data_IF_492178832877
#
_entry.id   IF_492178832877
#
_cell.length_a   1.000
_cell.length_b   1.000
_cell.length_c   1.000
_cell.angle_alpha   90.00
_cell.angle_beta   90.00
_cell.angle_gamma   90.00
#
_symmetry.space_group_name_H-M   'P 1'
#
loop_
_entity.id
_entity.type
_entity.pdbx_description
1 polymer ?
#
# COMPACT_ATOMS: atom_id res chain seq x y z
N UNK A 1 -5.30 5.34 28.96
CA UNK A 1 -5.20 3.57 28.97
C UNK A 1 -5.69 2.82 27.41
N UNK A 2 -6.86 3.31 27.01
CA UNK A 2 -7.31 3.32 25.80
C UNK A 2 -6.10 3.87 24.62
N UNK A 3 -5.72 4.79 24.99
CA UNK A 3 -5.15 5.47 23.75
C UNK A 3 -3.30 4.56 23.10
N UNK A 4 -3.07 3.97 24.82
CA UNK A 4 -2.16 3.28 24.35
C UNK A 4 -2.39 2.29 23.53
N UNK A 5 -3.14 1.34 23.81
CA UNK A 5 -3.77 0.55 22.93
C UNK A 5 -3.86 0.71 21.58
N UNK A 6 -4.90 1.81 21.53
CA UNK A 6 -4.83 2.27 19.73
C UNK A 6 -3.31 2.78 19.42
N UNK A 7 -2.72 3.07 19.88
CA UNK A 7 -1.45 3.54 19.37
C UNK A 7 -0.66 2.45 19.04
N UNK A 8 -0.45 1.12 19.72
CA UNK A 8 0.28 0.01 19.68
C UNK A 8 -0.60 -0.56 18.30
N UNK A 9 -2.32 -0.78 18.66
CA UNK A 9 -2.65 -1.34 17.17
C UNK A 9 -2.69 -0.12 16.14
N UNK A 10 -2.12 0.87 15.93
CA UNK A 10 -1.99 1.53 14.53
C UNK A 10 -0.53 1.49 14.46
N UNK A 11 0.64 0.84 15.51
CA UNK A 11 2.23 0.73 15.26
C UNK A 11 2.17 -0.53 14.17
N UNK A 12 0.95 -1.73 14.49
CA UNK A 12 0.82 -2.72 14.05
C UNK A 12 0.67 -2.65 12.87
N UNK A 13 -0.14 -1.85 12.58
CA UNK A 13 -0.79 -1.89 11.17
C UNK A 13 0.38 -1.12 10.00
N UNK A 14 1.33 -0.57 10.71
CA UNK A 14 1.89 0.50 9.86
C UNK A 14 3.26 -0.87 9.55
N UNK A 15 3.42 -1.66 11.00
CA UNK A 15 4.63 -2.35 10.61
C UNK A 15 4.51 -3.23 9.66
N UNK A 16 2.92 -3.59 9.55
CA UNK A 16 2.33 -4.79 8.95
C UNK A 16 2.67 -4.46 7.09
N UNK A 17 2.07 -3.07 7.26
CA UNK A 17 1.97 -2.81 5.75
C UNK A 17 3.14 -2.67 5.26
N UNK A 18 4.55 -1.94 6.13
CA UNK A 18 5.56 -1.49 5.50
C UNK A 18 6.19 -3.15 5.29
N UNK A 19 5.88 -4.15 6.08
CA UNK A 19 6.48 -5.41 5.96
C UNK A 19 5.61 -6.04 4.58
N UNK A 20 4.91 -5.83 4.31
CA UNK A 20 3.90 -6.31 3.43
C UNK A 20 4.15 -5.49 1.71
N UNK A 21 4.48 -4.00 1.73
CA UNK A 21 4.23 -3.55 0.76
C UNK A 21 5.32 -4.13 -0.86
N UNK A 22 6.39 -4.95 -0.30
CA UNK A 22 7.41 -5.29 -1.31
C UNK A 22 6.38 -6.24 -1.98
N UNK A 23 5.68 -7.20 -1.26
CA UNK A 23 5.03 -8.35 -1.81
C UNK A 23 3.93 -7.74 -2.45
N UNK A 24 3.38 -6.37 -1.69
CA UNK A 24 1.86 -6.07 -2.55
C UNK A 24 2.43 -5.37 -3.49
N UNK A 25 3.89 -4.58 -4.17
CA UNK A 25 3.88 -4.00 -5.29
C UNK A 25 4.23 -5.38 -6.32
N UNK A 26 4.37 -6.46 -5.95
CA UNK A 26 5.06 -7.50 -6.77
C UNK A 26 3.41 -7.81 -7.42
N UNK A 27 2.95 -8.59 -6.36
CA UNK A 27 1.21 -8.99 -6.88
C UNK A 27 0.81 -7.78 -7.65
N UNK A 28 0.92 -6.51 -7.73
CA UNK A 28 -0.25 -5.11 -8.12
C UNK A 28 0.53 -5.27 -9.38
N UNK A 29 2.01 -5.47 -9.93
CA UNK A 29 2.70 -5.64 -10.79
C UNK A 29 2.63 -4.33 -11.72
N UNK A 30 2.28 -3.23 -11.30
CA UNK A 30 2.11 -1.92 -11.78
C UNK A 30 3.52 -1.23 -12.05
N UNK A 31 3.74 -0.89 -13.41
CA UNK A 31 4.86 -0.35 -13.90
C UNK A 31 5.02 1.21 -13.04
N UNK A 32 6.52 1.13 -13.16
CA UNK A 32 7.10 2.72 -12.79
C UNK A 32 7.42 3.43 -12.89
N UNK A 33 6.67 4.60 -12.95
CA UNK A 33 6.64 5.94 -13.24
C UNK A 33 8.26 6.48 -14.16
N UNK A 34 8.26 7.01 -15.55
CA UNK A 34 8.88 6.84 -16.48
C UNK A 34 9.30 8.83 -15.26
N UNK A 35 10.94 9.25 -15.33
CA UNK A 35 11.44 9.99 -14.64
C UNK A 35 10.79 11.28 -16.23
N UNK A 36 10.45 12.71 -15.70
CA UNK A 36 9.37 13.22 -16.50
C UNK A 36 8.15 13.04 -16.90
N UNK A 37 7.37 11.72 -16.69
CA UNK A 37 6.35 11.72 -17.08
C UNK A 37 5.58 10.91 -15.82
N UNK A 38 4.99 12.19 -15.04
CA UNK A 38 4.32 11.49 -14.10
C UNK A 38 2.47 11.46 -14.28
N UNK A 39 1.95 10.11 -13.62
CA UNK A 39 0.94 9.82 -13.76
C UNK A 39 0.16 10.83 -13.71
N UNK A 40 -1.01 10.90 -14.20
CA UNK A 40 -2.52 11.66 -14.36
C UNK A 40 -3.47 10.96 -13.10
N UNK A 41 -4.03 11.94 -12.81
CA UNK A 41 -5.27 11.73 -11.78
C UNK A 41 -5.60 9.98 -11.50
N UNK A 42 -6.55 10.02 -13.17
CA UNK A 42 -7.33 8.65 -13.45
C UNK A 42 -6.48 7.34 -13.32
N UNK A 43 -5.09 7.60 -13.72
CA UNK A 43 -3.80 7.21 -13.50
C UNK A 43 -3.44 6.20 -12.09
N UNK A 44 -3.11 7.67 -11.51
CA UNK A 44 -3.38 7.53 -10.06
C UNK A 44 -4.04 6.69 -8.83
N UNK A 45 -5.40 7.08 -9.48
CA UNK A 45 -6.41 6.33 -9.02
C UNK A 45 -6.55 4.98 -9.61
N UNK A 46 -6.63 4.41 -10.90
CA UNK A 46 -6.48 3.08 -11.01
C UNK A 46 -5.67 2.25 -10.28
N UNK A 47 -3.84 2.77 -10.16
CA UNK A 47 -3.24 2.47 -9.24
C UNK A 47 -3.46 2.52 -7.51
N UNK A 48 -4.16 3.40 -6.90
CA UNK A 48 -4.35 2.94 -5.90
C UNK A 48 -5.08 2.14 -5.49
N UNK A 49 -6.14 1.81 -6.26
CA UNK A 49 -7.03 0.82 -6.74
C UNK A 49 -6.76 -0.33 -6.31
N UNK A 50 -5.95 -0.79 -7.69
CA UNK A 50 -4.79 -2.15 -7.59
C UNK A 50 -4.06 -2.30 -6.65
N UNK A 51 -3.30 -1.48 -5.37
CA UNK A 51 -2.63 -1.65 -4.31
C UNK A 51 -2.73 -2.11 -3.18
N UNK A 52 -4.55 -1.57 -3.47
CA UNK A 52 -4.91 -2.09 -2.05
C UNK A 52 -5.94 -3.23 -2.42
N UNK A 53 -6.40 -3.65 -3.77
CA UNK A 53 -6.60 -5.22 -3.57
C UNK A 53 -5.29 -5.80 -3.73
N UNK A 54 -4.01 -5.71 -4.04
CA UNK A 54 -2.92 -6.09 -4.11
C UNK A 54 -2.40 -6.69 -2.49
N UNK A 55 -2.76 -5.39 -1.91
CA UNK A 55 -2.43 -5.85 -0.65
C UNK A 55 -3.35 -6.68 0.52
N UNK A 56 -4.39 -6.49 -0.25
CA UNK A 56 -5.66 -7.52 0.37
C UNK A 56 -5.14 -9.03 0.26
N UNK A 57 -4.80 -9.12 -0.80
CA UNK A 57 -4.13 -10.52 -1.10
C UNK A 57 -2.87 -10.74 -0.43
N UNK A 58 -1.89 -9.98 0.18
CA UNK A 58 -0.62 -10.11 0.48
C UNK A 58 -0.78 -10.11 1.87
N UNK A 59 -2.05 -9.74 2.12
CA UNK A 59 -2.22 -10.37 4.06
C UNK A 59 -2.56 -11.94 4.23
N UNK A 60 -3.09 -12.11 2.96
CA UNK A 60 -3.53 -13.65 3.14
C UNK A 60 -2.40 -14.12 2.74
#
# INVERSE_FOLDING_TARGET
MSSEGSIDRQQQRVTEFLRLLPLTLEIAGLPKSEVGRPFNEGQMELRANTLRAAYKFARQ
#
